data_IF_858496477330
#
_entry.id   IF_858496477330
#
_cell.length_a   1.000
_cell.length_b   1.000
_cell.length_c   1.000
_cell.angle_alpha   90.00
_cell.angle_beta   90.00
_cell.angle_gamma   90.00
#
_symmetry.space_group_name_H-M   'P 1'
#
loop_
_entity.id
_entity.type
_entity.pdbx_description
1 polymer ?
#
# COMPACT_ATOMS: atom_id res chain seq x y z
N UNK A 1 30.90 0.70 -6.52
CA UNK A 1 29.84 1.85 -6.39
C UNK A 1 28.90 1.23 -7.31
N UNK A 2 29.27 1.07 -8.80
CA UNK A 2 28.31 0.70 -10.06
C UNK A 2 27.36 0.03 -9.92
N UNK A 3 28.39 -1.41 -9.14
CA UNK A 3 27.16 -2.63 -9.13
C UNK A 3 25.98 -2.46 -8.44
N UNK A 4 25.93 -1.84 -6.99
CA UNK A 4 24.95 -1.76 -6.15
C UNK A 4 23.71 -0.50 -6.45
N UNK A 5 23.82 0.16 -7.33
CA UNK A 5 23.18 1.02 -8.09
C UNK A 5 22.15 0.27 -9.13
N UNK A 6 22.55 -0.68 -9.61
CA UNK A 6 21.97 -1.49 -10.54
C UNK A 6 21.49 -2.20 -10.09
N UNK A 7 21.75 -2.81 -9.16
CA UNK A 7 20.81 -4.18 -8.01
C UNK A 7 19.66 -3.42 -7.67
N UNK A 8 19.99 -2.24 -7.20
CA UNK A 8 18.54 -1.59 -5.68
C UNK A 8 17.86 -1.29 -7.36
N UNK A 9 17.88 -0.69 -8.25
CA UNK A 9 17.10 -0.38 -9.60
C UNK A 9 16.12 -1.81 -10.18
N UNK A 10 17.25 -2.83 -9.87
CA UNK A 10 16.42 -4.29 -10.89
C UNK A 10 15.45 -4.58 -9.89
N UNK A 11 15.89 -4.42 -8.37
CA UNK A 11 14.75 -4.83 -7.61
C UNK A 11 13.46 -4.06 -7.27
N UNK A 12 13.92 -2.82 -7.78
CA UNK A 12 12.30 -2.16 -7.85
C UNK A 12 11.76 -2.02 -9.60
N UNK A 13 12.40 -2.14 -10.09
CA UNK A 13 11.81 -2.62 -11.59
C UNK A 13 10.94 -4.13 -11.52
N UNK A 14 11.49 -5.09 -10.98
CA UNK A 14 11.15 -6.45 -10.98
C UNK A 14 9.99 -6.37 -9.82
N UNK A 15 9.78 -5.51 -8.91
CA UNK A 15 8.40 -5.85 -7.97
C UNK A 15 7.38 -4.94 -8.73
N UNK A 16 8.08 -4.06 -9.98
CA UNK A 16 6.93 -3.12 -10.51
C UNK A 16 6.46 -4.26 -11.72
N UNK A 17 7.31 -5.02 -12.52
CA UNK A 17 6.90 -5.66 -13.09
C UNK A 17 6.05 -7.03 -12.70
N UNK A 18 6.62 -7.67 -11.76
CA UNK A 18 5.90 -8.52 -11.11
C UNK A 18 4.79 -8.00 -10.56
N UNK A 19 4.32 -6.81 -10.40
CA UNK A 19 2.70 -6.19 -10.34
C UNK A 19 1.90 -6.16 -11.15
N UNK A 20 2.91 -5.73 -12.42
CA UNK A 20 2.07 -4.97 -13.60
C UNK A 20 1.98 -6.57 -14.10
N UNK A 21 2.24 -7.83 -14.15
CA UNK A 21 2.61 -8.88 -14.82
C UNK A 21 1.27 -9.38 -14.18
N UNK A 22 0.91 -9.13 -12.75
CA UNK A 22 -0.26 -9.33 -11.39
C UNK A 22 -1.19 -8.80 -12.12
N UNK A 23 -1.43 -7.72 -12.51
CA UNK A 23 -2.73 -7.03 -13.11
C UNK A 23 -2.72 -7.46 -14.47
N UNK A 24 -1.93 -7.55 -15.04
CA UNK A 24 -2.33 -8.06 -16.51
C UNK A 24 -2.56 -9.76 -17.21
N UNK A 25 -1.90 -10.47 -16.19
CA UNK A 25 -2.38 -11.79 -16.37
C UNK A 25 -4.15 -12.25 -15.89
N UNK A 26 -4.75 -10.74 -15.54
CA UNK A 26 -5.82 -11.14 -15.10
C UNK A 26 -6.56 -10.62 -16.31
N UNK A 27 -7.24 -11.15 -17.27
CA UNK A 27 -8.66 -11.26 -17.92
C UNK A 27 -9.07 -9.52 -18.10
N UNK A 28 -9.01 -8.87 -18.97
CA UNK A 28 -9.76 -7.80 -19.06
C UNK A 28 -11.26 -7.79 -19.34
N UNK A 29 -11.78 -8.92 -18.85
CA UNK A 29 -12.71 -9.40 -20.13
C UNK A 29 -14.53 -9.92 -18.85
N UNK A 30 -14.38 -9.00 -18.30
CA UNK A 30 -15.88 -9.80 -17.13
C UNK A 30 -16.42 -8.56 -17.19
N UNK A 31 -16.23 -8.00 -18.35
CA UNK A 31 -17.61 -6.74 -18.54
C UNK A 31 -18.96 -7.63 -18.93
N UNK A 32 -19.56 -7.64 -17.55
CA UNK A 32 -20.90 -8.27 -17.39
C UNK A 32 -22.02 -7.38 -18.58
N UNK A 33 -21.87 -7.75 -19.36
CA UNK A 33 -23.03 -6.99 -20.61
C UNK A 33 -24.96 -7.35 -19.76
N UNK A 34 -24.70 -8.10 -18.70
CA UNK A 34 -26.12 -8.53 -18.10
C UNK A 34 -26.72 -7.28 -17.45
N UNK A 35 -28.21 -7.26 -17.56
CA UNK A 35 -28.70 -5.83 -17.12
C UNK A 35 -28.16 -5.08 -15.98
N UNK A 36 -27.92 -3.94 -16.30
CA UNK A 36 -27.29 -2.97 -15.13
C UNK A 36 -28.10 -2.87 -14.03
N UNK A 37 -27.98 -3.33 -12.61
CA UNK A 37 -28.90 -3.16 -11.60
C UNK A 37 -29.05 -4.00 -10.58
N UNK A 38 -28.73 -5.46 -11.10
CA UNK A 38 -28.83 -6.34 -9.77
C UNK A 38 -27.06 -6.50 -9.34
N UNK A 39 -26.95 -6.45 -8.29
CA UNK A 39 -25.33 -7.21 -7.35
C UNK A 39 -25.62 -8.26 -7.62
N UNK A 40 -24.53 -9.37 -8.43
CA UNK A 40 -24.75 -11.05 -8.58
C UNK A 40 -24.36 -11.03 -6.87
N UNK A 41 -25.31 -11.99 -6.44
CA UNK A 41 -25.23 -12.33 -5.04
C UNK A 41 -23.96 -13.24 -4.84
N UNK A 42 -23.01 -13.76 -6.37
CA UNK A 42 -22.10 -14.23 -6.22
C UNK A 42 -20.86 -13.51 -5.86
N UNK A 43 -20.95 -12.29 -6.00
CA UNK A 43 -20.05 -11.10 -5.30
C UNK A 43 -19.80 -11.31 -4.00
N UNK A 44 -21.20 -11.21 -3.25
CA UNK A 44 -21.33 -11.17 -1.82
C UNK A 44 -20.40 -12.33 -1.08
N UNK A 45 -21.11 -13.34 -1.86
CA UNK A 45 -20.13 -14.86 -1.47
C UNK A 45 -18.61 -14.85 -1.73
N UNK A 46 -18.16 -13.93 -2.62
CA UNK A 46 -17.05 -13.84 -3.01
C UNK A 46 -15.96 -13.34 -1.26
N UNK A 47 -16.84 -12.13 -1.04
CA UNK A 47 -16.32 -11.66 -0.43
C UNK A 47 -16.62 -12.31 1.33
N UNK A 48 -17.25 -13.33 1.62
CA UNK A 48 -17.14 -13.94 2.37
C UNK A 48 -16.26 -15.31 2.66
N UNK A 49 -15.48 -15.36 1.43
CA UNK A 49 -14.15 -15.90 1.09
C UNK A 49 -13.39 -15.01 1.43
N UNK A 50 -12.85 -13.85 1.38
CA UNK A 50 -11.75 -12.83 1.70
C UNK A 50 -11.57 -12.70 2.75
N UNK A 51 -10.26 -13.17 3.26
CA UNK A 51 -10.32 -13.20 4.88
C UNK A 51 -8.83 -12.04 5.12
N UNK A 52 -9.02 -11.43 4.33
CA UNK A 52 -7.91 -9.63 4.84
C UNK A 52 -9.20 -8.44 5.36
N UNK A 53 -8.60 -7.90 6.56
CA UNK A 53 -8.44 -6.74 6.74
C UNK A 53 -9.29 -5.46 5.91
N UNK A 54 -10.25 -5.03 5.73
CA UNK A 54 -10.80 -3.76 5.26
C UNK A 54 -11.66 -2.98 5.57
N UNK A 55 -12.02 -2.36 5.57
CA UNK A 55 -13.25 -1.00 5.84
C UNK A 55 -12.29 -0.37 6.63
N UNK A 56 -12.87 -0.31 8.48
CA UNK A 56 -12.18 0.07 9.52
C UNK A 56 -10.81 -0.52 10.00
N UNK A 57 -10.45 -1.51 9.90
CA UNK A 57 -9.68 -2.43 10.20
C UNK A 57 -8.44 -2.33 9.19
N UNK A 58 -8.98 -2.47 8.35
CA UNK A 58 -8.28 -2.21 7.02
C UNK A 58 -7.62 -0.72 6.78
N UNK A 59 -8.20 0.46 7.54
CA UNK A 59 -7.79 1.73 7.22
C UNK A 59 -6.74 1.80 8.24
N UNK A 60 -6.90 1.26 9.73
CA UNK A 60 -6.13 0.95 10.66
C UNK A 60 -4.55 0.44 10.93
N UNK A 61 -5.08 -0.49 10.12
CA UNK A 61 -3.68 -1.63 9.71
C UNK A 61 -2.86 -0.59 8.80
N UNK A 62 -3.14 0.13 7.75
CA UNK A 62 -2.29 0.87 6.54
C UNK A 62 -1.88 1.46 7.49
N UNK A 63 -2.84 2.54 8.31
CA UNK A 63 -1.94 3.98 8.82
C UNK A 63 -1.04 3.40 10.15
N UNK A 64 -1.13 2.51 10.71
CA UNK A 64 0.35 1.37 11.38
C UNK A 64 1.05 1.16 10.64
N UNK A 65 1.00 0.78 9.64
CA UNK A 65 2.35 0.40 9.00
C UNK A 65 2.50 1.24 8.23
N UNK A 66 2.02 2.45 7.57
CA UNK A 66 2.54 3.92 7.28
C UNK A 66 3.59 4.48 8.38
N UNK A 67 2.46 4.56 9.50
CA UNK A 67 3.50 5.17 10.46
C UNK A 67 5.18 4.01 10.98
N UNK A 68 4.80 3.16 10.85
CA UNK A 68 5.90 2.21 10.96
C UNK A 68 7.33 2.24 9.90
N UNK A 69 6.93 2.37 8.08
CA UNK A 69 7.29 2.98 7.57
C UNK A 69 8.06 3.81 7.64
N UNK A 70 7.21 5.25 7.67
CA UNK A 70 7.70 6.51 8.20
C UNK A 70 9.10 6.84 9.15
N UNK A 71 8.86 5.70 10.21
CA UNK A 71 9.90 5.66 11.34
C UNK A 71 11.51 4.74 10.41
N UNK A 72 10.83 4.15 9.94
CA UNK A 72 11.90 3.54 9.17
C UNK A 72 12.57 3.93 7.97
N UNK A 73 12.15 5.06 7.18
CA UNK A 73 12.71 5.71 6.41
C UNK A 73 13.56 6.73 7.05
N UNK A 74 13.00 7.14 8.66
CA UNK A 74 13.71 8.64 9.44
C UNK A 74 14.78 8.26 10.34
N UNK A 75 14.72 7.41 10.47
CA UNK A 75 15.97 6.80 11.50
C UNK A 75 15.25 5.98 13.19
N UNK A 76 14.01 5.81 13.03
CA UNK A 76 13.32 5.97 14.57
C UNK A 76 12.94 4.89 14.62
N UNK A 77 12.37 4.21 15.97
CA UNK A 77 11.87 3.09 16.66
C UNK A 77 10.64 3.22 16.48
N UNK A 78 9.68 3.04 16.17
CA UNK A 78 7.74 2.88 15.60
C UNK A 78 7.55 3.07 16.91
N UNK A 79 7.92 2.57 17.95
CA UNK A 79 7.62 2.66 19.12
C UNK A 79 8.07 3.93 20.59
N UNK A 80 9.30 4.02 19.98
CA UNK A 80 10.25 5.37 20.52
C UNK A 80 10.48 6.35 19.60
N UNK A 81 9.95 6.97 18.51
CA UNK A 81 10.21 7.51 18.01
C UNK A 81 11.39 8.84 17.98
N UNK A 82 11.30 9.07 19.21
CA UNK A 82 12.46 9.93 20.02
C UNK A 82 13.70 9.16 19.85
N UNK A 83 13.80 8.03 20.14
CA UNK A 83 14.86 6.90 19.91
C UNK A 83 15.61 6.75 18.30
N UNK A 84 16.86 7.02 18.04
CA UNK A 84 17.14 6.19 17.06
C UNK A 84 17.32 4.59 16.59
N UNK A 85 16.69 4.09 15.69
CA UNK A 85 16.49 2.85 15.33
C UNK A 85 17.91 2.38 15.11
N UNK A 86 18.20 1.60 16.35
CA UNK A 86 19.70 0.65 16.29
C UNK A 86 19.25 -1.13 15.60
N UNK A 87 20.37 -0.74 14.69
CA UNK A 87 20.15 -2.02 13.15
C UNK A 87 20.83 -3.32 13.71
N UNK A 88 19.58 -3.66 14.75
CA UNK A 88 20.00 -5.16 14.90
C UNK A 88 19.44 -6.25 13.92
N UNK A 89 20.70 -7.20 13.56
CA UNK A 89 20.26 -8.34 13.14
C UNK A 89 18.69 -8.89 12.80
N UNK A 90 18.31 -9.49 14.55
CA UNK A 90 17.07 -9.83 14.78
C UNK A 90 16.00 -8.72 14.12
N UNK A 91 15.95 -7.80 13.62
CA UNK A 91 15.07 -7.04 13.57
C UNK A 91 14.72 -7.24 11.88
N UNK A 92 15.58 -7.54 11.07
CA UNK A 92 15.75 -7.97 9.94
C UNK A 92 15.18 -9.55 9.64
N UNK A 93 15.58 -10.11 10.52
CA UNK A 93 15.65 -11.38 10.13
C UNK A 93 13.28 -11.90 11.09
N UNK A 94 13.44 -11.52 12.10
CA UNK A 94 11.85 -11.01 12.49
C UNK A 94 11.03 -10.55 11.02
N UNK A 95 11.11 -9.32 10.94
CA UNK A 95 10.72 -8.69 9.47
C UNK A 95 10.81 -9.65 7.91
N UNK A 96 11.66 -10.37 7.80
CA UNK A 96 11.82 -10.98 6.77
C UNK A 96 10.89 -12.10 7.06
N UNK A 97 10.84 -12.86 8.10
CA UNK A 97 10.44 -14.25 8.78
C UNK A 97 8.72 -13.75 8.76
N UNK A 98 8.54 -12.79 9.22
CA UNK A 98 6.60 -12.27 9.17
C UNK A 98 6.27 -11.91 7.67
N UNK A 99 7.23 -10.88 6.97
CA UNK A 99 6.72 -11.02 5.46
C UNK A 99 6.27 -11.92 4.86
N UNK A 100 7.72 -13.29 4.65
CA UNK A 100 6.95 -14.29 3.88
C UNK A 100 5.43 -14.87 4.33
N UNK A 101 5.79 -15.01 5.68
CA UNK A 101 4.06 -15.65 6.58
C UNK A 101 2.60 -14.59 5.89
N UNK A 102 3.00 -13.41 5.73
CA UNK A 102 1.83 -12.26 5.28
C UNK A 102 1.63 -12.26 3.58
N UNK A 103 2.85 -12.51 3.08
CA UNK A 103 2.66 -12.91 1.49
C UNK A 103 2.22 -14.43 0.93
N UNK A 104 2.64 -15.69 2.02
CA UNK A 104 2.07 -16.56 1.91
C UNK A 104 0.51 -16.80 2.31
N UNK A 105 -0.05 -15.89 3.60
CA UNK A 105 -1.37 -15.78 3.49
C UNK A 105 -1.97 -14.91 2.69
N UNK A 106 -1.53 -14.06 2.03
CA UNK A 106 -2.06 -13.49 1.30
C UNK A 106 -2.31 -13.72 -0.23
N UNK A 107 -1.39 -14.56 -0.54
CA UNK A 107 -1.39 -15.41 -1.87
C UNK A 107 -2.42 -16.57 -1.67
N UNK A 108 -2.57 -16.81 -0.55
CA UNK A 108 -3.96 -18.34 -0.76
C UNK A 108 -4.97 -17.64 -0.71
N UNK A 109 -5.27 -16.61 -0.04
CA UNK A 109 -6.79 -15.39 0.14
C UNK A 109 -6.44 -15.14 -1.21
N UNK A 110 -5.39 -14.60 -2.23
CA UNK A 110 -5.65 -14.62 -3.45
C UNK A 110 -6.18 -15.76 -4.16
N UNK A 111 -5.70 -16.86 -4.33
CA UNK A 111 -6.29 -18.03 -4.63
C UNK A 111 -7.51 -18.35 -4.99
N UNK A 112 -7.96 -17.96 -3.59
CA UNK A 112 -9.56 -18.39 -2.72
C UNK A 112 -10.83 -17.43 -3.41
N UNK A 113 -9.93 -16.03 -4.35
CA UNK A 113 -10.50 -15.23 -4.64
C UNK A 113 -10.57 -14.69 -6.10
N UNK A 114 -9.64 -15.90 -6.66
CA UNK A 114 -9.31 -15.47 -8.08
C UNK A 114 -10.48 -15.19 -8.94
N UNK A 115 -11.24 -15.07 -8.12
CA UNK A 115 -12.96 -14.69 -9.66
C UNK A 115 -13.03 -13.44 -9.67
N UNK A 116 -12.86 -12.88 -8.64
CA UNK A 116 -13.06 -11.41 -8.38
C UNK A 116 -10.96 -10.53 -8.34
N UNK A 117 -11.44 -9.67 -9.64
CA UNK A 117 -10.10 -9.04 -9.71
C UNK A 117 -9.76 -8.09 -8.74
N UNK A 118 -10.44 -7.43 -8.47
CA UNK A 118 -10.69 -6.34 -7.53
C UNK A 118 -9.79 -6.69 -5.83
N UNK A 119 -10.23 -7.97 -5.49
CA UNK A 119 -10.05 -8.64 -4.86
C UNK A 119 -8.56 -8.96 -4.53
N UNK A 120 -8.33 -9.72 -5.95
CA UNK A 120 -7.12 -10.61 -5.96
C UNK A 120 -6.08 -8.89 -6.24
N UNK A 121 -6.44 -7.48 -6.63
CA UNK A 121 -5.76 -6.43 -6.87
C UNK A 121 -5.35 -5.94 -5.35
N UNK A 122 -6.33 -6.04 -4.50
CA UNK A 122 -6.35 -5.67 -2.81
C UNK A 122 -4.99 -6.54 -2.29
N UNK A 123 -5.46 -7.62 -2.24
CA UNK A 123 -4.32 -8.71 -2.53
C UNK A 123 -2.63 -8.37 -2.45
N UNK A 124 -3.14 -8.35 -3.69
CA UNK A 124 -1.64 -8.18 -4.42
C UNK A 124 -0.95 -6.43 -3.79
N UNK A 125 -1.71 -5.65 -3.68
CA UNK A 125 -1.52 -4.19 -3.31
C UNK A 125 -0.62 -4.55 -1.53
N UNK A 126 -1.44 -5.62 -0.75
CA UNK A 126 -0.99 -5.83 0.89
C UNK A 126 0.29 -6.66 0.34
N UNK A 127 0.75 -7.47 -0.62
CA UNK A 127 1.52 -8.16 -0.88
C UNK A 127 2.98 -7.09 -1.17
N UNK A 128 2.91 -6.07 -2.09
CA UNK A 128 3.42 -4.90 -2.36
C UNK A 128 4.34 -4.41 -0.97
N UNK A 129 3.05 -3.68 -0.49
CA UNK A 129 2.94 -3.15 0.74
C UNK A 129 4.33 -4.04 1.64
N UNK A 130 4.01 -5.58 2.13
CA UNK A 130 4.92 -6.14 2.91
C UNK A 130 5.91 -6.50 2.29
N UNK A 131 6.25 -6.28 0.89
CA UNK A 131 8.04 -5.89 0.25
C UNK A 131 8.69 -4.96 0.50
N UNK A 132 7.97 -3.87 0.20
CA UNK A 132 8.20 -2.23 0.07
C UNK A 132 8.86 -2.17 1.79
N UNK A 133 7.96 -2.41 2.91
CA UNK A 133 8.38 -2.44 4.21
C UNK A 133 10.00 -3.21 4.22
N UNK A 134 10.13 -4.62 4.11
CA UNK A 134 10.94 -5.12 4.07
C UNK A 134 12.25 -4.99 3.19
N UNK A 135 12.06 -4.54 2.46
CA UNK A 135 13.26 -3.94 1.17
C UNK A 135 13.44 -2.42 2.32
N UNK A 136 12.61 -1.61 2.33
CA UNK A 136 13.64 -0.48 3.44
C UNK A 136 14.15 -0.51 4.50
N UNK A 137 13.46 -1.72 5.01
CA UNK A 137 14.26 -1.86 6.63
C UNK A 137 15.71 -2.92 5.99
N UNK A 138 15.82 -4.02 5.21
CA UNK A 138 16.91 -4.03 4.47
C UNK A 138 18.16 -3.31 4.06
N UNK A 139 17.15 -2.03 3.40
CA UNK A 139 17.56 -1.46 2.79
C UNK A 139 19.02 -0.83 3.40
N UNK A 140 18.03 -0.34 4.69
CA UNK A 140 18.46 0.74 5.73
C UNK A 140 19.57 0.13 6.83
N UNK A 141 19.45 -1.38 6.47
CA UNK A 141 20.37 -2.28 7.45
C UNK A 141 22.01 -2.25 6.45
N UNK A 142 21.83 -2.21 5.85
CA UNK A 142 22.86 -2.39 4.93
C UNK A 142 23.69 -1.22 4.22
N UNK A 143 23.13 0.00 4.13
CA UNK A 143 23.36 1.35 3.97
C UNK A 143 23.64 2.02 4.79
N UNK A 144 23.68 1.97 5.92
CA UNK A 144 23.46 3.24 7.26
C UNK A 144 24.43 4.06 6.95
N UNK A 145 25.40 4.20 6.50
CA UNK A 145 26.54 5.16 6.54
C UNK A 145 26.43 6.34 4.78
N UNK A 146 25.70 5.57 4.19
CA UNK A 146 25.54 6.09 2.64
C UNK A 146 25.15 7.07 2.41
N UNK A 147 25.71 8.03 2.23
CA UNK A 147 25.03 9.63 1.43
C UNK A 147 24.55 9.50 0.25
N UNK A 148 23.29 9.34 0.57
CA UNK A 148 22.06 9.71 -0.54
C UNK A 148 20.80 8.83 0.21
N UNK A 149 21.19 8.13 1.10
CA UNK A 149 20.38 7.00 1.24
C UNK A 149 18.76 7.35 1.47
N UNK A 150 18.33 8.50 1.62
CA UNK A 150 16.57 8.71 1.51
C UNK A 150 16.47 8.83 0.09
N UNK A 151 17.64 8.94 -1.33
CA UNK A 151 17.11 9.12 -2.53
C UNK A 151 16.41 8.01 -2.77
N UNK A 152 17.11 6.74 -2.74
CA UNK A 152 17.44 5.24 -3.05
C UNK A 152 15.97 4.96 -2.00
N UNK A 153 15.41 5.21 -1.00
CA UNK A 153 14.41 5.36 -0.27
C UNK A 153 13.15 5.07 -0.90
N UNK A 154 13.38 6.98 -1.75
CA UNK A 154 12.15 7.25 -2.14
C UNK A 154 11.30 6.61 -3.34
N UNK A 155 12.29 6.09 -4.17
CA UNK A 155 11.87 4.98 -5.22
C UNK A 155 10.79 4.03 -4.68
N UNK A 156 11.02 3.62 -3.19
CA UNK A 156 9.90 2.65 -2.65
C UNK A 156 8.78 3.12 -2.25
N UNK A 157 8.89 4.85 -2.15
CA UNK A 157 7.32 5.40 -2.09
C UNK A 157 6.52 5.64 -3.21
N UNK A 158 7.42 5.78 -4.30
CA UNK A 158 6.94 5.91 -5.89
C UNK A 158 6.43 4.76 -6.02
N UNK A 159 6.87 3.55 -5.56
CA UNK A 159 6.26 1.87 -6.07
C UNK A 159 4.39 1.99 -4.53
N UNK A 160 4.84 2.58 -3.68
CA UNK A 160 3.43 2.11 -2.97
C UNK A 160 2.22 3.26 -3.86
N UNK A 161 2.75 4.42 -3.89
CA UNK A 161 1.56 5.40 -4.72
C UNK A 161 1.12 4.72 -5.67
N UNK A 162 2.07 4.38 -7.01
CA UNK A 162 1.51 3.46 -8.09
C UNK A 162 0.63 2.04 -7.71
N UNK A 163 0.76 1.02 -6.87
CA UNK A 163 0.06 0.23 -5.73
C UNK A 163 -0.83 0.86 -5.75
N UNK A 164 -1.32 1.36 -4.50
CA UNK A 164 -2.21 1.85 -4.14
C UNK A 164 -3.25 2.65 -5.48
N UNK A 165 -3.04 3.55 -5.81
CA UNK A 165 -3.77 4.24 -6.76
C UNK A 165 -4.16 3.16 -8.16
N UNK A 166 -3.71 2.21 -8.14
CA UNK A 166 -3.87 0.79 -8.79
C UNK A 166 -5.38 0.06 -8.68
N UNK A 167 -4.96 -0.46 -7.24
CA UNK A 167 -6.32 -0.75 -6.51
C UNK A 167 -7.19 0.09 -6.22
N UNK A 168 -7.15 1.43 -6.26
CA UNK A 168 -8.05 1.99 -5.76
C UNK A 168 -9.42 2.25 -7.48
N UNK A 169 -8.07 2.14 -8.36
CA UNK A 169 -8.99 2.01 -9.76
C UNK A 169 -10.05 0.88 -9.86
N UNK A 170 -9.47 -0.19 -9.67
CA UNK A 170 -10.08 -1.10 -9.87
C UNK A 170 -11.25 -1.67 -9.07
N UNK A 171 -11.16 -1.04 -7.62
CA UNK A 171 -12.05 -0.98 -6.98
C UNK A 171 -13.41 0.44 -7.27
N UNK A 172 -13.07 1.63 -7.73
CA UNK A 172 -14.02 2.12 -8.95
C UNK A 172 -14.31 1.35 -9.50
N UNK A 173 -13.90 0.46 -10.37
CA UNK A 173 -15.12 0.07 -11.40
C UNK A 173 -15.90 -1.05 -10.66
N UNK A 174 -15.48 -1.88 -9.40
CA UNK A 174 -16.61 -2.44 -9.05
C UNK A 174 -17.69 -1.51 -8.27
N UNK A 175 -17.35 -0.56 -7.42
CA UNK A 175 -18.31 0.27 -6.95
C UNK A 175 -19.38 0.92 -8.23
N UNK A 176 -19.07 1.73 -9.67
CA UNK A 176 -19.47 2.30 -10.23
C UNK A 176 -20.58 1.31 -11.67
N UNK A 177 -20.21 -0.15 -11.08
CA UNK A 177 -21.17 -1.08 -11.82
C UNK A 177 -22.61 -0.94 -10.94
N UNK A 178 -22.56 -0.96 -9.32
CA UNK A 178 -23.90 -0.78 -8.73
C UNK A 178 -24.59 0.40 -8.62
N UNK A 179 -24.38 1.58 -10.04
CA UNK A 179 -25.22 3.11 -10.31
C UNK A 179 -26.66 1.90 -10.62
N UNK A 180 -27.31 1.86 -9.65
CA UNK A 180 -28.47 1.47 -9.06
C UNK A 180 -29.51 2.34 -9.01
N UNK A 181 -30.80 2.44 -9.56
CA UNK A 181 -31.45 4.02 -9.52
C UNK A 181 -31.50 4.55 -8.35
N UNK A 182 -30.92 4.34 -7.40
CA UNK A 182 -31.81 5.08 -5.96
C UNK A 182 -30.67 5.94 -5.30
N UNK A 183 -31.35 7.47 -5.25
CA UNK A 183 -30.97 8.64 -4.99
C UNK A 183 -29.47 8.61 -3.59
N UNK A 184 -29.27 8.15 -3.25
CA UNK A 184 -28.64 7.60 -2.06
C UNK A 184 -27.22 7.59 -1.50
N UNK A 185 -25.94 7.18 -2.82
CA UNK A 185 -24.38 7.33 -2.66
C UNK A 185 -24.20 8.17 -3.74
N UNK A 186 -24.25 9.99 -3.32
CA UNK A 186 -23.74 10.29 -3.74
C UNK A 186 -22.41 10.72 -3.16
N UNK A 187 -21.05 10.87 -4.51
CA UNK A 187 -19.56 11.00 -3.90
C UNK A 187 -19.58 12.33 -3.06
N UNK A 188 -20.56 12.58 -2.43
CA UNK A 188 -21.06 13.71 -1.73
C UNK A 188 -20.20 13.20 0.24
N UNK A 189 -20.52 11.95 -0.14
CA UNK A 189 -19.56 11.59 1.57
C UNK A 189 -18.67 12.20 2.42
N UNK A 190 -18.32 13.14 3.01
CA UNK A 190 -17.43 14.06 3.11
C UNK A 190 -15.95 12.72 3.43
N UNK A 191 -16.55 11.69 4.03
CA UNK A 191 -14.91 10.72 4.17
C UNK A 191 -14.78 10.69 2.93
N UNK A 192 -15.40 10.26 1.95
CA UNK A 192 -14.29 9.61 0.30
C UNK A 192 -13.83 10.99 -0.02
N UNK A 193 -14.24 11.89 -0.04
CA UNK A 193 -13.87 13.27 -0.47
C UNK A 193 -12.37 13.52 -0.18
N UNK A 194 -12.70 13.18 1.45
CA UNK A 194 -11.45 13.50 2.33
C UNK A 194 -10.27 12.62 2.05
N UNK A 195 -10.95 11.28 1.81
CA UNK A 195 -9.63 10.31 1.27
C UNK A 195 -9.36 10.58 -0.42
N UNK A 196 -10.29 10.77 -1.28
CA UNK A 196 -9.92 11.28 -2.45
C UNK A 196 -8.75 12.38 -2.47
N UNK A 197 -8.95 13.68 -1.86
CA UNK A 197 -8.23 15.20 -1.44
C UNK A 197 -6.82 14.35 -0.94
N UNK A 198 -6.33 13.40 -0.15
CA UNK A 198 -5.69 13.10 0.61
C UNK A 198 -4.66 12.19 -0.68
N UNK A 199 -5.41 11.30 -0.93
CA UNK A 199 -4.65 10.42 -2.44
C UNK A 199 -4.15 11.58 -3.64
N UNK A 200 -5.21 12.60 -3.88
CA UNK A 200 -5.12 13.16 -5.25
C UNK A 200 -4.01 14.24 -4.58
N UNK A 201 -4.22 15.30 -3.56
CA UNK A 201 -3.38 16.06 -3.36
C UNK A 201 -2.20 15.96 -2.79
N UNK A 202 -1.66 14.60 -2.12
CA UNK A 202 -0.16 14.19 -1.79
C UNK A 202 0.27 13.80 -2.75
N UNK A 203 -0.47 13.54 -3.53
CA UNK A 203 -0.01 13.15 -5.19
C UNK A 203 0.63 14.49 -5.84
N UNK A 204 -0.02 15.20 -5.76
CA UNK A 204 0.70 16.18 -6.71
C UNK A 204 1.38 16.99 -5.88
N UNK A 205 1.87 17.07 -4.45
CA UNK A 205 2.59 17.35 -3.58
C UNK A 205 3.89 16.73 -3.92
N UNK A 206 3.72 15.07 -3.93
CA UNK A 206 4.99 14.59 -4.18
C UNK A 206 5.61 14.70 -5.48
N UNK A 207 4.79 14.70 -6.56
CA UNK A 207 5.34 14.82 -7.97
C UNK A 207 6.50 16.49 -7.90
N UNK A 208 5.74 17.24 -7.10
CA UNK A 208 6.46 18.60 -7.26
C UNK A 208 7.40 18.60 -6.76
N UNK A 209 7.35 18.01 -5.65
CA UNK A 209 8.64 17.82 -4.73
C UNK A 209 9.53 17.10 -5.14
N UNK A 210 9.22 15.69 -6.17
CA UNK A 210 10.57 15.49 -7.02
C UNK A 210 10.96 16.26 -7.99
N UNK A 211 10.00 16.97 -8.88
CA UNK A 211 10.46 17.78 -9.73
C UNK A 211 11.75 18.80 -9.18
N UNK A 212 11.09 19.25 -7.57
CA UNK A 212 12.06 20.23 -7.03
C UNK A 212 13.65 19.87 -7.33
N UNK A 213 13.49 18.46 -6.39
CA UNK A 213 14.52 17.63 -6.05
C UNK A 213 15.26 17.19 -7.78
N UNK A 214 14.91 17.01 -8.54
CA UNK A 214 15.56 17.03 -10.19
C UNK A 214 16.08 18.24 -10.56
N UNK A 215 15.60 19.60 -10.42
CA UNK A 215 15.92 20.73 -10.48
C UNK A 215 16.98 21.14 -9.90
N UNK A 216 17.47 20.71 -8.34
CA UNK A 216 17.70 21.01 -7.45
C UNK A 216 19.41 20.37 -7.64
N UNK A 217 19.05 19.51 -8.85
CA UNK A 217 20.24 18.88 -8.95
C UNK A 217 21.07 19.15 -9.60
N UNK A 218 20.55 19.55 -11.10
CA UNK A 218 21.12 20.50 -11.97
C UNK A 218 21.60 21.63 -11.77
N UNK A 219 21.27 22.50 -10.19
CA UNK A 219 21.48 24.10 -10.64
C UNK A 219 23.12 23.91 -9.47
N UNK A 220 23.89 25.39 -9.75
CA UNK A 220 25.19 25.19 -8.53
C UNK A 220 24.62 25.09 -7.06
N UNK A 221 25.30 24.13 -6.36
CA UNK A 221 25.29 24.02 -5.35
C UNK A 221 25.01 25.24 -3.99
N UNK A 222 23.58 25.17 -3.92
CA UNK A 222 22.91 26.10 -2.62
C UNK A 222 22.92 25.04 -1.68
N UNK A 223 23.59 25.27 -0.93
CA UNK A 223 23.86 24.09 0.06
C UNK A 223 22.75 23.71 0.97
N UNK A 224 21.22 24.44 1.19
CA UNK A 224 20.10 24.11 1.61
C UNK A 224 18.85 23.50 1.61
N UNK A 225 18.87 23.58 0.17
CA UNK A 225 17.58 22.94 -0.43
C UNK A 225 17.14 21.29 -0.74
N UNK A 226 18.03 21.21 -0.88
CA UNK A 226 18.36 19.58 -1.06
C UNK A 226 17.17 18.27 -0.22
N UNK A 227 17.86 18.75 1.05
CA UNK A 227 17.28 17.81 2.30
C UNK A 227 15.69 18.43 2.41
N UNK A 228 15.00 19.80 2.59
CA UNK A 228 13.94 19.97 2.60
C UNK A 228 12.96 19.31 1.04
N UNK A 229 13.05 19.81 0.57
CA UNK A 229 12.53 19.08 -0.79
C UNK A 229 12.15 17.30 -0.73
N UNK A 230 13.31 16.79 -0.08
CA UNK A 230 13.37 15.25 -0.25
C UNK A 230 12.38 14.53 1.19
N UNK A 231 12.22 15.58 2.07
CA UNK A 231 11.05 15.35 3.17
C UNK A 231 9.74 15.82 2.59
N UNK A 232 9.73 16.98 2.30
CA UNK A 232 8.37 17.00 1.52
C UNK A 232 7.89 15.74 0.64
N UNK A 233 8.63 15.74 -0.15
CA UNK A 233 8.38 14.48 -1.21
C UNK A 233 8.10 12.97 -0.25
N UNK A 234 8.71 12.98 0.76
CA UNK A 234 8.62 11.64 1.08
C UNK A 234 7.53 11.79 1.93
N UNK A 235 6.77 12.92 2.84
CA UNK A 235 5.58 13.24 3.46
C UNK A 235 4.53 13.00 2.94
N UNK A 236 4.84 14.10 1.30
CA UNK A 236 3.38 13.97 0.29
C UNK A 236 3.02 12.53 0.04
N UNK A 237 3.94 11.47 -0.70
CA UNK A 237 4.21 10.48 -1.03
C UNK A 237 3.28 9.73 -0.35
N UNK A 238 3.64 9.74 1.17
CA UNK A 238 2.97 8.55 2.18
C UNK A 238 1.47 9.15 2.25
N UNK A 239 1.42 10.12 2.53
CA UNK A 239 0.22 10.89 2.65
C UNK A 239 -0.68 10.47 1.70
N UNK A 240 -0.28 10.32 0.07
CA UNK A 240 -1.14 9.78 -1.20
C UNK A 240 -1.54 8.51 -1.24
N UNK A 241 0.12 7.77 -0.53
CA UNK A 241 -0.43 6.47 -0.86
C UNK A 241 -1.06 6.07 0.20
N UNK A 242 -1.66 6.01 1.37
CA UNK A 242 -2.67 6.34 2.71
C UNK A 242 -3.90 6.28 2.21
N UNK A 243 -4.19 7.48 1.17
CA UNK A 243 -5.35 8.25 0.77
C UNK A 243 -5.82 7.16 -0.42
N UNK A 244 -5.17 6.50 -0.94
CA UNK A 244 -5.22 5.84 -2.20
C UNK A 244 -5.70 4.22 -1.44
N UNK A 245 -4.74 4.00 -0.62
CA UNK A 245 -4.95 2.63 0.29
C UNK A 245 -6.30 2.78 1.43
N UNK A 246 -6.85 3.74 2.13
CA UNK A 246 -7.70 4.21 2.73
C UNK A 246 -9.24 3.94 1.37
N UNK A 247 -8.81 4.50 0.37
CA UNK A 247 -10.01 4.19 -0.76
C UNK A 247 -10.34 2.97 -1.28
N UNK A 248 -8.86 2.14 -1.37
CA UNK A 248 -8.97 0.87 -1.07
C UNK A 248 -9.58 -0.15 -0.29
N UNK A 249 -9.60 0.02 0.92
CA UNK A 249 -10.14 -0.05 1.58
C UNK A 249 -11.66 -0.45 2.53
N UNK A 250 -12.11 0.84 1.70
CA UNK A 250 -13.12 1.45 1.87
C UNK A 250 -14.46 0.95 0.85
N UNK A 251 -13.67 0.55 -0.06
CA UNK A 251 -14.53 0.08 -1.63
C UNK A 251 -15.24 -1.36 -0.84
N UNK A 252 -14.66 -2.13 -0.33
CA UNK A 252 -15.57 -3.31 0.04
C UNK A 252 -16.38 -3.48 0.90
N UNK A 253 -16.54 -2.26 1.60
CA UNK A 253 -17.72 -1.76 2.74
C UNK A 253 -18.69 -1.18 2.07
N UNK A 254 -18.83 -0.66 0.66
CA UNK A 254 -20.00 -0.39 -0.23
C UNK A 254 -20.12 -1.61 -0.65
N UNK A 255 -19.71 -2.60 -1.21
CA UNK A 255 -20.03 -3.76 -1.54
C UNK A 255 -21.05 -4.86 -0.41
N UNK A 256 -19.93 -5.15 0.93
CA UNK A 256 -20.62 -5.78 1.65
C UNK A 256 -21.21 -5.36 2.82
N UNK A 257 -21.46 -3.45 2.96
CA UNK A 257 -22.23 -3.26 4.08
C UNK A 257 -21.57 -3.42 5.33
N UNK A 258 -20.57 -4.23 5.42
CA UNK A 258 -19.76 -4.42 6.76
C UNK A 258 -18.29 -3.63 7.08
N UNK A 259 -19.11 -2.20 7.51
CA UNK A 259 -18.15 -1.52 8.07
C UNK A 259 -16.70 -1.61 9.02
N UNK A 260 -17.01 -2.16 9.86
CA UNK A 260 -15.93 -3.22 10.70
C UNK A 260 -14.43 -3.71 9.31
N UNK A 261 -15.27 -4.50 8.97
CA UNK A 261 -14.34 -5.04 7.82
C UNK A 261 -13.94 -6.59 8.52
N UNK A 262 -14.66 -7.21 9.24
CA UNK A 262 -14.41 -8.69 9.76
C UNK A 262 -15.14 -9.60 9.02
N UNK A 263 -14.76 -10.99 8.90
CA UNK A 263 -15.04 -11.58 8.15
C UNK A 263 -16.34 -12.25 8.55
N UNK A 264 -17.26 -12.82 7.61
CA UNK A 264 -18.13 -13.21 7.82
C UNK A 264 -18.71 -14.71 7.88
N UNK A 265 -18.11 -14.98 9.43
CA UNK A 265 -18.14 -16.70 10.12
C UNK A 265 -16.96 -17.68 9.54
N UNK A 266 -16.28 -18.54 10.13
CA UNK A 266 -15.66 -19.90 9.33
C UNK A 266 -14.29 -19.76 8.95
N UNK A 267 -13.54 -18.14 9.08
CA UNK A 267 -12.17 -18.22 8.81
C UNK A 267 -11.63 -17.38 9.40
N UNK A 268 -12.67 -16.81 10.97
CA UNK A 268 -11.69 -16.17 11.88
C UNK A 268 -9.93 -15.98 12.21
N UNK A 269 -9.73 -17.76 12.18
CA UNK A 269 -8.09 -17.38 12.38
C UNK A 269 -6.86 -17.06 11.50
N UNK A 270 -7.36 -17.08 10.33
CA UNK A 270 -6.54 -16.97 9.53
C UNK A 270 -6.17 -15.15 9.00
N UNK A 271 -7.55 -14.64 9.00
CA UNK A 271 -7.79 -13.25 9.25
C UNK A 271 -7.04 -12.87 10.33
N UNK A 272 -6.94 -12.90 11.48
CA UNK A 272 -6.47 -12.75 12.82
C UNK A 272 -5.40 -12.47 12.87
N UNK A 273 -4.84 -13.90 12.40
CA UNK A 273 -3.09 -14.56 11.96
C UNK A 273 -2.75 -13.31 11.22
N UNK A 274 -3.43 -12.77 9.58
CA UNK A 274 -2.94 -11.91 9.05
C UNK A 274 -2.53 -10.79 9.83
N UNK A 275 -3.68 -10.36 11.02
CA UNK A 275 -3.97 -8.75 11.42
C UNK A 275 -2.86 -8.56 12.34
N UNK A 276 -2.41 -9.40 12.98
CA UNK A 276 -1.57 -9.07 13.86
C UNK A 276 -0.48 -9.43 13.86
N UNK A 277 0.16 -10.34 12.68
CA UNK A 277 1.16 -10.49 11.91
C UNK A 277 1.89 -9.10 10.89
N UNK A 278 0.95 -8.49 10.46
CA UNK A 278 1.08 -7.24 9.95
C UNK A 278 1.73 -5.85 11.17
N UNK A 279 1.81 -6.44 12.08
CA UNK A 279 2.41 -5.25 12.98
C UNK A 279 3.48 -5.59 13.82
N UNK A 280 3.88 -6.49 13.62
CA UNK A 280 5.45 -7.12 14.07
C UNK A 280 6.42 -6.06 13.80
N UNK A 281 6.38 -5.35 12.50
CA UNK A 281 7.45 -4.84 12.42
C UNK A 281 7.49 -3.06 13.47
N UNK A 282 6.28 -2.93 13.99
CA UNK A 282 6.28 -1.80 15.04
C UNK A 282 7.26 -2.51 16.31
N UNK A 283 7.58 -3.57 16.11
CA UNK A 283 8.18 -4.21 17.34
C UNK A 283 9.67 -3.84 17.27
N UNK A 284 10.59 -3.69 16.07
CA UNK A 284 12.05 -3.21 15.56
C UNK A 284 12.10 -2.25 16.43
N UNK A 285 14.00 -2.32 16.76
CA UNK A 285 14.41 -1.77 17.82
C UNK A 285 15.62 -1.17 17.45
#
# INVERSE_FOLDING_TARGET
MLFFLETDTLAKAFVFILFLQSASAFPLDTRNDGPRGDFDPKVEQLFDRYNVPYGVLGAISHTIMMYTLACHIFGRIPLMPWKYLTQHLVDVIVTSCMAIVIVTLASLNASDVQESRALVMLLAMQIIFGLVMDAVILQRYFNREKKGLMIRLAGWVCVLCVAGLLSSQMLAHITGSKRINDSEWQWSDPGIIIIAVMGIGGGVVAVLSFFLMCRSNSAPKVENIKPFATYVFFFAGLVCALGWFWLADYGPVVVTGNVVGQPRQGKNALFWVYFVFQWVPLFTI
#
